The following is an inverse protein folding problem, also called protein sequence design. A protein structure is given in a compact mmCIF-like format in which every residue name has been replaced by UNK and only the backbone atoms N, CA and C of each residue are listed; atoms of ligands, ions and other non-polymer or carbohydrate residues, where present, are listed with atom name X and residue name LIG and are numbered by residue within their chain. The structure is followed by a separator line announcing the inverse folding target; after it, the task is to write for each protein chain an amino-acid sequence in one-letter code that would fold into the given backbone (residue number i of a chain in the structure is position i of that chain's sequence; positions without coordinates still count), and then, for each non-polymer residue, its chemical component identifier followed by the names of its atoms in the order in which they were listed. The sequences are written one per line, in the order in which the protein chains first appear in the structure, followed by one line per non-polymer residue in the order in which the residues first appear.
data_IF_677880762751
#
_entry.id   IF_677880762751
#
_cell.length_a   1.000
_cell.length_b   1.000
_cell.length_c   1.000
_cell.angle_alpha   90.00
_cell.angle_beta   90.00
_cell.angle_gamma   90.00
#
_symmetry.space_group_name_H-M   'P 1'
#
loop_
_entity.id
_entity.type
_entity.pdbx_description
1 polymer ?
#
# COMPACT_ATOMS: atom_id res chain seq x y z
N UNK A 1 -31.45 27.78 1.20
CA UNK A 1 -30.99 27.01 2.01
C UNK A 1 -29.58 27.26 1.81
N UNK A 2 -28.68 27.19 0.29
CA UNK A 2 -26.99 26.79 0.56
C UNK A 2 -26.49 28.60 1.12
N UNK A 3 -26.66 29.80 0.66
CA UNK A 3 -26.87 31.28 0.77
C UNK A 3 -26.87 31.18 1.83
N UNK A 4 -28.67 30.91 2.63
CA UNK A 4 -28.76 31.18 3.74
C UNK A 4 -27.30 30.71 4.95
N UNK A 5 -27.20 29.49 4.60
CA UNK A 5 -25.81 28.62 5.65
C UNK A 5 -24.82 29.10 5.60
N UNK A 6 -24.37 29.59 4.42
CA UNK A 6 -23.48 30.28 3.37
C UNK A 6 -23.04 31.66 4.68
N UNK A 7 -24.22 32.40 5.00
CA UNK A 7 -24.39 33.59 5.78
C UNK A 7 -24.28 33.47 7.23
N UNK A 8 -24.96 32.28 7.57
CA UNK A 8 -25.20 32.10 8.92
C UNK A 8 -23.60 31.22 9.36
N UNK A 9 -23.08 30.03 8.52
CA UNK A 9 -21.78 29.38 9.13
C UNK A 9 -20.24 30.21 8.84
N UNK A 10 -20.82 31.50 7.62
CA UNK A 10 -19.45 32.12 7.20
C UNK A 10 -18.32 31.11 6.56
N UNK A 11 -17.52 31.79 6.04
CA UNK A 11 -16.45 31.38 5.01
C UNK A 11 -15.14 31.09 6.03
N UNK A 12 -15.11 32.41 7.40
CA UNK A 12 -14.02 32.17 7.93
C UNK A 12 -14.18 31.15 8.73
N UNK A 13 -15.71 30.33 9.62
CA UNK A 13 -15.62 29.51 10.29
C UNK A 13 -15.54 28.37 9.79
N UNK A 14 -15.97 28.44 8.32
CA UNK A 14 -15.48 26.97 7.69
C UNK A 14 -14.29 26.82 7.82
N UNK A 15 -13.22 27.66 7.27
CA UNK A 15 -11.78 27.94 7.36
C UNK A 15 -11.18 27.62 8.32
N UNK A 16 -12.13 27.84 9.60
CA UNK A 16 -11.31 27.32 10.78
C UNK A 16 -11.56 25.93 11.34
N UNK A 17 -12.81 25.50 10.98
CA UNK A 17 -12.66 23.69 11.19
C UNK A 17 -12.28 23.40 10.25
N UNK A 18 -11.72 23.59 9.56
CA UNK A 18 -11.07 22.68 8.37
C UNK A 18 -9.96 22.81 8.39
N UNK A 19 -9.38 23.48 8.74
CA UNK A 19 -7.59 23.99 9.09
C UNK A 19 -7.27 22.95 10.51
N UNK A 20 -6.74 21.90 10.42
CA UNK A 20 -5.84 21.35 11.33
C UNK A 20 -5.76 19.78 10.81
N UNK A 21 -4.32 19.62 11.46
CA UNK A 21 -3.81 18.39 10.70
C UNK A 21 -4.33 17.06 11.62
N UNK A 22 -5.20 17.45 12.48
CA UNK A 22 -5.81 15.76 13.10
C UNK A 22 -7.38 15.65 12.52
N UNK A 23 -7.55 14.67 11.69
CA UNK A 23 -8.65 14.10 10.95
C UNK A 23 -9.72 13.85 11.94
N UNK A 24 -9.62 13.61 13.21
CA UNK A 24 -10.61 13.26 14.12
C UNK A 24 -11.20 14.56 14.19
N UNK A 25 -10.09 15.61 14.89
CA UNK A 25 -10.35 17.22 15.34
C UNK A 25 -11.65 18.07 14.00
N UNK A 26 -10.81 17.35 12.96
CA UNK A 26 -11.58 18.14 11.64
C UNK A 26 -13.03 17.00 11.58
N UNK A 27 -13.41 16.29 11.76
CA UNK A 27 -14.81 15.71 11.32
C UNK A 27 -15.39 15.82 12.87
N UNK A 28 -14.90 16.12 13.57
CA UNK A 28 -15.71 16.67 15.13
C UNK A 28 -16.10 17.56 15.06
N UNK A 29 -15.41 19.27 14.21
CA UNK A 29 -15.72 20.29 13.83
C UNK A 29 -17.00 20.39 12.80
N UNK A 30 -16.70 19.87 11.71
CA UNK A 30 -17.59 19.69 10.52
C UNK A 30 -19.48 19.21 11.41
N UNK A 31 -18.91 18.11 12.31
CA UNK A 31 -19.95 17.75 12.94
C UNK A 31 -20.44 18.69 14.05
N UNK A 32 -20.18 19.53 14.64
CA UNK A 32 -20.74 20.30 15.69
C UNK A 32 -21.03 21.76 14.20
N UNK A 33 -20.75 22.13 13.28
CA UNK A 33 -21.22 22.67 12.16
C UNK A 33 -22.56 22.21 12.11
N UNK A 34 -22.75 20.90 11.65
CA UNK A 34 -24.18 20.22 11.21
C UNK A 34 -25.00 20.17 12.05
N UNK A 35 -25.00 19.78 13.28
CA UNK A 35 -25.36 20.00 14.61
C UNK A 35 -26.27 21.67 14.89
N UNK A 36 -25.60 22.61 14.68
CA UNK A 36 -26.31 23.93 14.63
C UNK A 36 -26.95 24.26 13.78
N UNK A 37 -26.41 24.11 12.07
CA UNK A 37 -27.23 23.73 11.11
C UNK A 37 -28.67 23.17 10.97
N UNK A 38 -29.03 21.62 12.01
CA UNK A 38 -30.09 20.66 12.42
C UNK A 38 -31.01 21.92 12.59
N UNK A 39 -30.17 22.61 14.03
CA UNK A 39 -31.26 23.16 15.20
C UNK A 39 -31.56 24.38 14.23
N UNK A 40 -30.82 25.43 13.42
CA UNK A 40 -31.46 26.46 13.04
C UNK A 40 -32.71 26.00 11.93
N UNK A 41 -32.61 24.86 11.44
CA UNK A 41 -33.83 24.26 10.29
C UNK A 41 -34.96 23.16 10.60
N UNK A 42 -34.40 23.01 12.17
CA UNK A 42 -35.14 21.95 13.04
C UNK A 42 -37.05 22.08 12.09
N UNK A 43 -37.68 23.12 11.75
CA UNK A 43 -38.70 23.29 11.54
C UNK A 43 -38.83 23.00 9.96
N UNK A 44 -38.00 23.04 9.15
CA UNK A 44 -37.85 23.02 7.65
C UNK A 44 -37.29 21.36 7.56
N UNK A 45 -37.70 20.46 7.09
CA UNK A 45 -37.72 18.92 6.53
C UNK A 45 -36.97 18.82 5.00
N UNK A 46 -37.46 19.74 4.70
CA UNK A 46 -36.72 19.56 2.85
C UNK A 46 -35.43 20.34 3.04
N UNK A 47 -34.86 20.92 4.24
CA UNK A 47 -33.48 21.45 4.46
C UNK A 47 -32.24 20.85 5.34
N UNK A 48 -33.00 20.19 6.09
CA UNK A 48 -32.49 18.99 7.36
C UNK A 48 -31.86 18.21 6.30
N UNK A 49 -32.95 17.76 4.73
CA UNK A 49 -32.86 16.63 4.25
C UNK A 49 -31.01 17.24 3.17
N UNK A 50 -30.88 18.31 3.27
CA UNK A 50 -29.87 18.99 2.54
C UNK A 50 -29.09 19.42 3.10
N UNK A 51 -28.56 19.14 4.37
CA UNK A 51 -27.30 19.94 4.82
C UNK A 51 -26.32 18.87 4.92
N UNK A 52 -26.23 17.78 5.18
CA UNK A 52 -24.67 17.17 4.47
C UNK A 52 -24.47 17.39 2.97
N UNK A 53 -25.38 17.77 2.55
CA UNK A 53 -24.96 17.67 0.84
C UNK A 53 -24.12 19.44 0.82
N UNK A 54 -25.10 19.91 1.12
CA UNK A 54 -24.46 21.59 1.34
C UNK A 54 -23.64 22.05 2.15
N UNK A 55 -23.61 21.45 3.17
CA UNK A 55 -22.09 21.43 4.04
C UNK A 55 -20.47 20.86 3.49
N UNK A 56 -21.04 19.57 2.58
CA UNK A 56 -19.95 19.62 1.92
C UNK A 56 -19.52 19.99 0.77
N UNK A 57 -20.40 20.32 -0.04
CA UNK A 57 -20.37 21.63 -1.00
C UNK A 57 -19.20 22.77 -0.67
N UNK A 58 -20.26 22.91 0.70
CA UNK A 58 -19.23 25.05 1.49
C UNK A 58 -18.05 24.11 1.36
N UNK A 59 -17.55 23.32 2.19
CA UNK A 59 -16.32 22.90 2.27
C UNK A 59 -15.12 22.34 1.39
N UNK A 60 -15.94 21.90 0.34
CA UNK A 60 -14.89 21.30 -0.82
C UNK A 60 -14.55 23.14 -1.41
N UNK A 61 -15.58 24.15 -1.50
CA UNK A 61 -15.31 25.37 -1.98
C UNK A 61 -13.98 25.96 -0.98
N UNK A 62 -14.32 25.57 0.29
CA UNK A 62 -12.90 26.24 1.38
C UNK A 62 -12.33 25.71 0.95
N UNK A 63 -11.93 24.87 1.12
CA UNK A 63 -10.87 23.76 0.91
C UNK A 63 -10.03 24.24 -0.28
N UNK A 64 -11.11 24.28 -1.57
CA UNK A 64 -10.37 24.67 -2.64
C UNK A 64 -9.36 26.05 -3.05
N UNK A 65 -10.07 27.24 -1.74
CA UNK A 65 -10.14 28.40 -2.02
C UNK A 65 -8.80 28.38 -1.39
N UNK A 66 -8.72 27.78 -0.50
CA UNK A 66 -7.69 28.12 0.69
C UNK A 66 -6.19 27.25 -0.14
N UNK A 67 -6.22 26.23 -1.43
CA UNK A 67 -5.37 25.45 -1.50
C UNK A 67 -4.85 26.92 -3.21
N UNK A 68 -5.75 27.28 -3.46
CA UNK A 68 -5.48 27.68 -4.72
C UNK A 68 -4.87 29.51 -4.78
N UNK A 69 -5.71 30.18 -4.03
CA UNK A 69 -5.69 31.40 -3.70
C UNK A 69 -4.51 31.56 -2.65
N UNK A 70 -5.17 30.97 -1.54
CA UNK A 70 -4.24 31.64 0.00
C UNK A 70 -3.00 30.44 -0.21
N UNK A 71 -2.63 29.74 -0.96
CA UNK A 71 -1.57 28.15 -1.08
C UNK A 71 -1.73 27.73 0.78
N UNK A 72 -3.03 28.02 1.14
CA UNK A 72 -2.66 27.09 2.08
C UNK A 72 -3.61 25.51 2.25
N UNK A 73 -2.61 24.67 2.85
CA UNK A 73 -2.87 23.46 2.83
C UNK A 73 -4.06 23.47 4.37
N UNK A 74 -4.99 22.56 4.15
CA UNK A 74 -5.72 22.09 5.36
C UNK A 74 -5.11 21.62 6.68
N UNK A 75 -4.25 20.81 6.57
CA UNK A 75 -3.03 20.65 7.37
C UNK A 75 -2.03 21.59 7.63
N UNK A 76 -2.01 22.58 7.36
CA UNK A 76 -0.58 23.71 7.54
C UNK A 76 0.58 23.48 6.81
N UNK A 77 0.25 22.42 6.40
CA UNK A 77 1.80 22.49 5.12
C UNK A 77 2.03 22.83 3.69
N UNK A 78 3.03 23.14 3.13
CA UNK A 78 3.48 23.72 2.27
C UNK A 78 3.39 22.56 1.27
N UNK A 79 2.77 23.27 -0.26
CA UNK A 79 2.52 22.70 -1.25
C UNK A 79 3.34 21.12 -1.39
N UNK A 80 4.65 21.48 -1.81
CA UNK A 80 6.08 20.53 -1.56
C UNK A 80 6.26 19.39 -0.10
N UNK A 81 5.27 19.57 0.56
CA UNK A 81 5.59 18.78 2.16
C UNK A 81 5.27 18.02 2.51
N UNK A 82 6.01 16.91 2.55
CA UNK A 82 5.41 15.01 3.01
C UNK A 82 5.21 15.21 4.17
N UNK A 83 4.49 14.27 4.84
CA UNK A 83 3.81 14.29 6.42
C UNK A 83 4.85 13.70 6.94
N UNK A 84 5.06 13.85 8.77
CA UNK A 84 6.19 13.25 9.19
C UNK A 84 5.92 11.65 8.83
N UNK A 85 7.39 11.11 8.54
CA UNK A 85 7.51 9.92 8.00
C UNK A 85 8.78 9.23 8.95
N UNK A 86 7.82 7.42 9.25
CA UNK A 86 8.28 6.86 10.20
C UNK A 86 8.21 5.45 9.56
N UNK A 87 9.45 5.29 9.91
CA UNK A 87 9.23 3.14 9.41
C UNK A 87 10.55 2.12 10.92
N UNK A 88 9.64 1.03 10.76
CA UNK A 88 10.37 -0.02 11.26
C UNK A 88 10.32 -1.17 10.52
N UNK A 89 11.14 -2.45 10.91
CA UNK A 89 11.30 -3.71 10.39
C UNK A 89 11.38 -4.41 11.77
N UNK A 90 11.30 -5.62 11.61
CA UNK A 90 10.94 -7.10 12.95
C UNK A 90 9.79 -6.46 13.93
N UNK A 91 8.97 -5.82 13.41
CA UNK A 91 7.80 -5.52 14.65
C UNK A 91 7.38 -6.89 15.50
N UNK A 92 7.09 -7.60 14.35
CA UNK A 92 6.35 -8.90 15.17
C UNK A 92 7.88 -10.45 15.00
N UNK A 93 8.05 -11.04 15.92
CA UNK A 93 9.17 -11.46 16.53
C UNK A 93 9.08 -12.90 15.77
N UNK A 94 8.04 -13.44 15.41
CA UNK A 94 7.39 -14.74 14.70
C UNK A 94 7.52 -14.91 13.81
N UNK A 95 7.09 -14.23 12.50
CA UNK A 95 6.95 -14.13 11.58
C UNK A 95 8.41 -13.81 10.68
N UNK A 96 7.89 -14.02 9.27
CA UNK A 96 9.11 -14.12 8.45
C UNK A 96 9.69 -13.16 8.29
N UNK A 97 9.54 -12.21 7.91
CA UNK A 97 9.48 -10.62 7.96
C UNK A 97 8.36 -9.70 8.57
N UNK A 98 8.74 -8.79 8.53
CA UNK A 98 7.66 -7.87 8.92
C UNK A 98 7.80 -5.93 9.04
N UNK A 99 7.74 -5.12 8.51
CA UNK A 99 7.81 -3.66 8.69
C UNK A 99 6.24 -2.71 9.25
N UNK A 100 6.69 -1.77 9.82
CA UNK A 100 5.59 -0.73 9.84
C UNK A 100 6.18 0.67 8.90
N UNK A 101 5.13 1.44 8.39
CA UNK A 101 5.47 2.29 7.58
C UNK A 101 4.05 3.23 7.76
N UNK A 102 4.67 4.47 8.06
CA UNK A 102 3.37 5.65 8.90
C UNK A 102 4.12 7.07 8.26
N UNK A 103 2.98 7.39 7.65
CA UNK A 103 2.96 8.66 7.09
C UNK A 103 2.01 9.53 7.43
N UNK A 104 2.69 10.52 8.85
CA UNK A 104 1.09 11.32 8.94
C UNK A 104 0.39 10.63 9.80
N UNK A 105 -1.04 10.25 10.36
CA UNK A 105 -2.15 9.75 10.33
C UNK A 105 -2.26 8.24 9.37
N UNK A 106 -1.31 7.87 8.30
CA UNK A 106 -1.98 6.74 7.63
C UNK A 106 -0.57 5.98 8.25
N UNK A 107 -0.98 4.86 8.74
CA UNK A 107 -0.01 3.48 9.70
C UNK A 107 -0.12 2.03 8.82
N UNK A 108 0.73 1.55 8.34
CA UNK A 108 0.65 0.50 7.49
C UNK A 108 1.46 -0.50 8.35
N UNK A 109 1.02 -1.62 8.49
CA UNK A 109 1.80 -2.77 8.96
C UNK A 109 2.12 -3.84 8.10
N UNK A 110 3.11 -4.37 7.42
CA UNK A 110 3.30 -5.41 6.79
C UNK A 110 3.57 -6.45 7.17
N UNK A 111 3.44 -7.59 6.78
CA UNK A 111 3.97 -9.19 7.01
C UNK A 111 4.05 -9.69 5.67
N UNK A 112 5.47 -10.24 5.61
CA UNK A 112 5.52 -10.79 4.75
C UNK A 112 5.64 -13.19 5.35
N UNK A 113 4.98 -13.57 4.47
CA UNK A 113 5.25 -14.80 4.66
C UNK A 113 6.31 -15.57 3.52
N UNK A 114 6.93 -16.75 3.96
CA UNK A 114 7.80 -17.41 2.64
C UNK A 114 7.02 -18.84 2.74
N UNK A 115 6.85 -19.65 1.68
CA UNK A 115 6.54 -21.04 1.45
C UNK A 115 7.73 -21.98 0.62
N UNK A 116 7.16 -22.66 0.08
CA UNK A 116 7.33 -23.59 -0.48
C UNK A 116 6.70 -23.34 -2.30
N UNK A 117 7.59 -24.16 -3.37
CA UNK A 117 6.66 -23.05 -4.52
C UNK A 117 5.40 -24.13 -5.43
N UNK A 118 5.22 -24.99 -4.34
CA UNK A 118 3.77 -25.98 -4.66
C UNK A 118 2.75 -24.94 -3.11
N UNK A 119 2.87 -23.93 -2.83
CA UNK A 119 1.85 -22.98 -1.99
C UNK A 119 1.55 -21.87 -3.13
N UNK A 120 2.32 -22.10 -4.08
CA UNK A 120 1.87 -20.68 -5.22
C UNK A 120 0.82 -20.69 -5.18
N UNK A 121 0.11 -19.72 -5.30
CA UNK A 121 -1.29 -19.66 -6.14
C UNK A 121 -1.56 -20.49 -7.70
N UNK A 122 -2.79 -20.97 -7.81
CA UNK A 122 -3.39 -21.51 -8.53
C UNK A 122 -4.05 -21.11 -9.40
N UNK A 123 -3.68 -20.37 -10.66
CA UNK A 123 -4.63 -19.26 -11.24
C UNK A 123 -5.39 -21.01 -12.28
N UNK A 124 -6.67 -20.46 -12.22
CA UNK A 124 -7.94 -21.19 -12.64
C UNK A 124 -8.46 -20.47 -13.08
N UNK A 125 -8.17 -19.75 -14.28
CA UNK A 125 -9.13 -18.86 -15.34
C UNK A 125 -9.03 -18.93 -16.85
N UNK A 126 -9.93 -19.02 -17.62
CA UNK A 126 -10.08 -19.71 -18.99
C UNK A 126 -9.31 -18.91 -19.90
N UNK A 127 -8.74 -17.58 -19.51
CA UNK A 127 -7.47 -16.83 -20.54
C UNK A 127 -6.42 -16.93 -19.61
N UNK A 128 -5.98 -17.40 -18.99
CA UNK A 128 -4.82 -17.61 -18.00
C UNK A 128 -3.71 -18.49 -19.11
N UNK A 129 -2.98 -17.56 -19.51
CA UNK A 129 -1.70 -18.54 -19.80
C UNK A 129 -0.13 -18.75 -18.66
N UNK A 130 -0.53 -18.04 -17.37
CA UNK A 130 0.39 -18.85 -16.32
C UNK A 130 -0.61 -19.50 -15.31
N UNK A 131 -0.30 -20.52 -14.96
CA UNK A 131 -1.32 -21.56 -13.98
C UNK A 131 -0.98 -21.04 -11.97
N UNK A 132 -0.01 -20.55 -12.08
CA UNK A 132 0.30 -20.29 -10.71
C UNK A 132 1.30 -18.75 -10.67
N UNK A 133 0.69 -18.33 -9.44
CA UNK A 133 1.16 -16.95 -9.15
C UNK A 133 2.09 -17.16 -7.89
N UNK A 134 3.48 -17.05 -7.93
CA UNK A 134 3.91 -16.59 -6.68
C UNK A 134 4.34 -15.89 -5.84
N UNK A 135 4.32 -14.91 -6.19
CA UNK A 135 3.99 -13.29 -5.60
C UNK A 135 2.75 -13.36 -5.12
N UNK A 136 2.09 -13.03 -4.32
CA UNK A 136 0.90 -12.81 -3.84
C UNK A 136 0.70 -11.26 -2.67
N UNK A 137 0.15 -10.57 -2.98
CA UNK A 137 0.22 -8.75 -2.12
C UNK A 137 -1.51 -8.85 -1.39
N UNK A 138 -1.87 -9.31 -0.53
CA UNK A 138 -2.95 -9.07 0.08
C UNK A 138 -2.97 -7.57 1.00
N UNK A 139 -4.10 -7.12 0.45
CA UNK A 139 -4.22 -5.25 1.30
C UNK A 139 -5.50 -5.79 2.74
N UNK A 140 -5.92 -5.21 3.58
CA UNK A 140 -6.51 -5.03 4.42
C UNK A 140 -7.00 -3.59 4.46
N UNK A 141 -8.31 -3.46 4.41
CA UNK A 141 -8.48 -1.96 4.96
C UNK A 141 -9.92 -2.26 6.09
N UNK A 142 -9.25 -2.46 6.88
CA UNK A 142 -10.62 -2.38 8.39
C UNK A 142 -11.29 -1.04 8.74
N UNK A 143 -12.83 -1.20 9.02
CA UNK A 143 -13.36 0.17 9.46
C UNK A 143 -12.61 0.87 10.31
N UNK A 144 -11.87 0.14 11.50
CA UNK A 144 -11.24 0.91 12.44
C UNK A 144 -10.39 1.60 11.86
N UNK A 145 -9.19 1.58 11.00
CA UNK A 145 -8.35 2.27 10.70
C UNK A 145 -8.89 3.80 9.78
N UNK A 146 -10.25 3.90 9.73
CA UNK A 146 -10.92 4.90 9.32
C UNK A 146 -12.10 5.51 10.98
N UNK A 147 -11.35 5.12 11.91
CA UNK A 147 -12.63 5.04 13.13
C UNK A 147 -14.21 4.84 12.84
N UNK A 148 -14.26 3.91 11.88
CA UNK A 148 -15.63 3.54 12.09
C UNK A 148 -15.88 1.98 12.31
N UNK A 149 -17.60 1.73 12.49
CA UNK A 149 -17.52 0.69 13.30
C UNK A 149 -18.69 -0.34 12.23
N UNK A 150 -18.57 -1.41 11.33
CA UNK A 150 -19.13 -2.02 10.33
C UNK A 150 -18.69 -3.06 10.56
N UNK A 151 -19.76 -4.05 10.02
CA UNK A 151 -18.93 -5.49 9.95
C UNK A 151 -18.42 -5.88 9.07
N UNK A 152 -17.52 -6.80 9.13
CA UNK A 152 -16.23 -7.54 7.97
C UNK A 152 -16.83 -8.46 7.24
N UNK A 153 -17.23 -7.82 5.86
CA UNK A 153 -17.53 -8.58 4.52
C UNK A 153 -16.73 -9.75 3.89
N UNK A 154 -15.40 -9.99 4.42
CA UNK A 154 -13.91 -9.87 3.07
C UNK A 154 -13.82 -8.39 2.14
N UNK A 155 -12.18 -8.87 1.91
CA UNK A 155 -11.76 -7.16 0.75
C UNK A 155 -13.59 -7.10 -0.38
N UNK A 156 -13.13 -5.60 -0.23
CA UNK A 156 -13.80 -4.80 -0.96
C UNK A 156 -13.46 -5.16 -2.32
N UNK A 157 -13.82 -4.11 -3.36
CA UNK A 157 -12.63 -3.66 -4.70
C UNK A 157 -11.84 -3.05 -4.40
N UNK A 158 -12.16 -2.28 -3.59
CA UNK A 158 -10.62 -0.72 -2.78
C UNK A 158 -9.54 -1.47 -2.31
N UNK A 159 -9.95 -2.79 -1.63
CA UNK A 159 -8.64 -3.51 -1.43
C UNK A 159 -8.25 -4.28 -2.29
N UNK A 160 -9.08 -4.89 -3.32
CA UNK A 160 -8.54 -6.39 -4.21
C UNK A 160 -7.83 -4.72 -4.72
N UNK A 161 -8.23 -3.65 -5.62
CA UNK A 161 -7.37 -2.37 -6.14
C UNK A 161 -6.12 -2.18 -5.53
N UNK A 162 -6.06 -1.56 -4.41
CA UNK A 162 -4.86 -1.38 -3.45
C UNK A 162 -4.25 -2.31 -3.72
N UNK A 163 -4.57 -4.16 -3.00
CA UNK A 163 -3.44 -4.74 -3.13
C UNK A 163 -2.46 -4.93 -4.74
N UNK A 164 -3.75 -4.55 -5.58
CA UNK A 164 -3.10 -5.00 -6.82
C UNK A 164 -2.04 -4.09 -7.57
N UNK A 165 -2.26 -2.88 -7.30
CA UNK A 165 -1.72 -1.89 -7.50
C UNK A 165 -0.22 -1.66 -6.82
N UNK A 166 -0.11 -2.43 -5.14
CA UNK A 166 0.84 -2.31 -4.53
C UNK A 166 1.53 -4.10 -5.02
N UNK A 167 1.20 -4.85 -5.45
CA UNK A 167 1.53 -6.35 -6.18
C UNK A 167 2.23 -6.03 -7.38
N UNK A 168 1.76 -5.16 -8.26
CA UNK A 168 3.05 -4.44 -9.27
C UNK A 168 3.76 -3.47 -9.36
N UNK A 169 4.06 -2.68 -8.06
CA UNK A 169 5.17 -2.16 -7.87
C UNK A 169 5.91 -2.82 -7.78
N UNK A 170 5.53 -3.87 -7.25
CA UNK A 170 6.95 -4.99 -6.05
C UNK A 170 7.43 -6.07 -7.61
N UNK A 171 6.63 -6.71 -8.32
CA UNK A 171 6.93 -7.64 -8.90
C UNK A 171 8.20 -7.18 -10.08
N UNK A 172 8.56 -6.16 -10.41
CA UNK A 172 9.70 -5.81 -11.07
C UNK A 172 11.04 -5.93 -10.82
N UNK A 173 10.86 -5.82 -9.30
CA UNK A 173 11.96 -6.16 -8.14
C UNK A 173 12.68 -7.40 -7.34
N UNK A 174 11.72 -8.08 -7.68
CA UNK A 174 11.57 -9.28 -7.05
C UNK A 174 12.75 -10.45 -7.91
N UNK A 175 13.28 -11.18 -7.01
CA UNK A 175 14.10 -11.99 -7.69
C UNK A 175 13.29 -13.43 -8.55
N UNK A 176 14.20 -13.85 -9.44
CA UNK A 176 13.50 -14.77 -10.20
C UNK A 176 13.43 -16.20 -9.35
N UNK A 177 12.52 -17.16 -9.80
CA UNK A 177 12.31 -18.47 -9.46
C UNK A 177 13.65 -19.25 -8.99
N UNK A 178 14.31 -19.30 -10.10
CA UNK A 178 15.78 -19.95 -9.61
C UNK A 178 17.04 -19.43 -8.89
N UNK A 179 16.95 -17.63 -8.63
CA UNK A 179 17.26 -17.34 -7.25
C UNK A 179 17.06 -17.21 -5.77
N UNK A 180 15.75 -17.61 -5.97
CA UNK A 180 14.93 -17.58 -4.70
C UNK A 180 14.00 -18.12 -4.69
N UNK A 181 13.49 -20.04 -4.86
CA UNK A 181 12.65 -21.18 -4.86
C UNK A 181 11.62 -20.89 -4.16
N UNK A 182 11.34 -19.56 -3.61
CA UNK A 182 9.77 -19.75 -2.21
C UNK A 182 8.62 -18.80 -3.20
N UNK A 183 7.36 -19.16 -3.10
CA UNK A 183 5.88 -18.36 -3.12
C UNK A 183 6.21 -17.44 -1.47
N UNK A 184 6.24 -16.34 -2.26
CA UNK A 184 6.22 -15.08 -1.20
C UNK A 184 4.57 -14.40 -0.88
N UNK A 185 4.08 -14.16 -0.02
CA UNK A 185 2.98 -13.73 0.21
C UNK A 185 3.18 -12.44 1.30
N UNK A 186 2.92 -11.00 0.83
CA UNK A 186 3.15 -10.45 1.72
C UNK A 186 1.70 -10.02 2.03
N UNK A 187 1.27 -9.43 3.44
CA UNK A 187 -0.31 -8.62 3.48
C UNK A 187 -0.25 -7.55 4.21
N UNK A 188 -0.76 -6.46 4.17
CA UNK A 188 -0.53 -5.35 4.63
C UNK A 188 -1.94 -5.22 5.34
N UNK A 189 -1.79 -4.80 6.49
CA UNK A 189 -2.68 -4.51 7.21
C UNK A 189 -2.54 -2.61 7.27
N UNK A 190 -3.99 -1.89 7.15
CA UNK A 190 -3.93 -0.87 7.35
C UNK A 190 -4.72 -0.50 9.26
N UNK A 191 -3.44 0.12 9.99
CA UNK A 191 -3.71 -0.02 11.09
C UNK A 191 -4.39 1.67 11.50
N UNK A 192 -3.88 2.35 10.28
CA UNK A 192 -4.80 4.18 10.86
C UNK A 192 -4.51 5.17 9.16
N UNK A 193 -5.83 5.44 8.91
CA UNK A 193 -5.58 6.33 7.17
C UNK A 193 -6.32 7.75 7.02
N UNK A 194 -4.97 8.58 6.61
CA UNK A 194 -5.73 9.77 6.16
C UNK A 194 -5.08 10.07 4.94
N UNK A 195 -5.42 9.15 4.07
CA UNK A 195 -4.91 9.04 2.55
C UNK A 195 -4.02 8.90 2.04
N UNK A 196 -3.93 7.91 0.71
CA UNK A 196 -2.36 7.51 0.37
C UNK A 196 -2.02 5.99 0.76
N UNK A 197 -2.92 5.10 1.46
CA UNK A 197 -2.82 4.18 1.79
C UNK A 197 -2.33 2.91 1.23
N UNK A 198 -2.26 3.35 -0.02
CA UNK A 198 -1.27 1.87 -1.30
C UNK A 198 -0.17 2.02 -1.00
N UNK A 199 0.13 3.80 -1.26
CA UNK A 199 1.15 3.87 -1.52
C UNK A 199 2.02 3.51 -0.01
N UNK A 200 1.60 3.35 1.13
CA UNK A 200 2.08 3.67 2.17
C UNK A 200 2.59 1.82 2.81
N UNK A 201 1.38 0.90 1.63
CA UNK A 201 1.83 -0.27 1.93
C UNK A 201 2.74 -0.95 1.18
N UNK A 202 3.07 -0.30 -0.37
CA UNK A 202 3.95 -0.76 -1.05
C UNK A 202 5.54 -0.26 -0.44
N UNK A 203 5.24 0.88 0.57
CA UNK A 203 6.67 1.13 1.34
C UNK A 203 7.17 0.20 2.36
N UNK A 204 5.67 -0.39 3.01
CA UNK A 204 5.96 -1.05 4.68
C UNK A 204 6.53 -2.82 3.49
N UNK A 205 5.41 -2.65 2.19
CA UNK A 205 5.87 -4.29 1.74
C UNK A 205 7.37 -4.42 1.28
N UNK A 206 8.10 -3.45 0.65
CA UNK A 206 9.02 -3.24 0.31
C UNK A 206 10.52 -3.86 1.89
N UNK A 207 10.25 -2.93 2.64
CA UNK A 207 11.02 -3.21 3.41
C UNK A 207 10.75 -4.59 4.47
N UNK A 208 9.37 -4.49 4.48
CA UNK A 208 8.59 -6.26 4.77
C UNK A 208 9.19 -7.18 4.23
N UNK A 209 9.65 -7.25 2.53
CA UNK A 209 10.31 -8.44 1.88
C UNK A 209 11.76 -8.49 2.05
N UNK A 210 12.96 -7.07 2.37
CA UNK A 210 13.88 -7.13 2.61
C UNK A 210 14.38 -7.43 4.04
N UNK A 211 13.60 -7.13 4.82
CA UNK A 211 13.78 -7.88 6.67
C UNK A 211 13.41 -9.18 6.33
N UNK A 212 12.28 -10.08 4.99
CA UNK A 212 12.59 -10.94 5.16
C UNK A 212 13.52 -12.42 4.53
N UNK A 213 14.43 -11.23 4.25
CA UNK A 213 15.30 -11.79 3.10
C UNK A 213 15.30 -12.48 1.82
N UNK A 214 14.20 -11.87 1.51
CA UNK A 214 14.22 -11.46 0.01
C UNK A 214 14.64 -10.77 -1.03
N UNK A 215 15.90 -11.41 -2.01
CA UNK A 215 16.83 -10.23 -2.18
C UNK A 215 16.66 -9.38 -3.64
N UNK A 216 15.55 -8.62 -3.18
CA UNK A 216 15.01 -7.67 -4.13
C UNK A 216 16.07 -6.98 -4.45
N UNK A 217 15.73 -6.69 -6.07
CA UNK A 217 16.87 -5.89 -7.01
C UNK A 217 17.23 -4.56 -6.04
N UNK A 218 16.37 -3.79 -5.59
CA UNK A 218 15.89 -2.33 -5.02
C UNK A 218 15.02 -2.04 -4.32
N UNK A 219 15.15 -1.09 -3.30
CA UNK A 219 13.58 -1.01 -2.48
C UNK A 219 12.85 0.04 -3.65
N UNK A 220 11.41 0.12 -2.70
CA UNK A 220 10.33 0.51 -3.87
C UNK A 220 10.04 1.45 -3.16
N UNK A 221 9.59 2.71 -3.27
CA UNK A 221 8.90 3.28 -2.33
C UNK A 221 7.45 4.18 -3.04
N UNK A 222 6.29 4.52 -2.41
CA UNK A 222 5.38 4.97 -3.22
C UNK A 222 5.24 6.18 -2.77
N UNK A 223 4.33 6.92 -3.45
CA UNK A 223 4.31 8.69 -3.10
C UNK A 223 2.58 8.67 -3.91
N UNK A 224 2.25 9.52 -3.86
CA UNK A 224 0.89 10.53 -4.30
C UNK A 224 0.98 11.95 -4.45
N UNK A 225 0.63 12.71 -5.39
CA UNK A 225 0.33 13.87 -5.96
C UNK A 225 -1.02 14.02 -6.23
N UNK A 226 -1.62 15.18 -5.79
CA UNK A 226 -2.99 15.51 -6.07
C UNK A 226 -2.84 16.52 -6.82
N UNK A 227 -3.80 17.38 -7.80
CA UNK A 227 -4.05 18.25 -8.52
C UNK A 227 -5.27 18.96 -7.99
N UNK A 228 -5.48 20.32 -7.97
CA UNK A 228 -6.33 21.93 -8.11
C UNK A 228 -6.48 22.08 -8.72
N UNK A 229 -7.53 22.25 -9.67
CA UNK A 229 -7.91 23.27 -10.90
C UNK A 229 -8.23 24.50 -10.38
N UNK A 230 -7.98 25.84 -11.05
CA UNK A 230 -8.93 26.99 -11.29
C UNK A 230 -9.73 26.94 -12.48
N UNK A 231 -10.25 28.64 -12.77
CA UNK A 231 -10.76 28.67 -14.07
C UNK A 231 -9.92 28.54 -14.81
N UNK A 232 -8.59 28.54 -15.32
CA UNK A 232 -8.14 28.21 -16.39
C UNK A 232 -7.30 26.79 -16.68
N UNK A 233 -6.24 27.12 -18.18
CA UNK A 233 -5.99 25.74 -17.83
C UNK A 233 -4.54 25.43 -17.09
N UNK A 234 -3.88 27.05 -17.01
CA UNK A 234 -2.47 26.93 -15.77
C UNK A 234 -2.85 27.74 -14.60
N UNK A 235 -4.42 27.85 -14.37
CA UNK A 235 -4.37 28.01 -12.95
C UNK A 235 -4.89 26.66 -12.13
N UNK A 236 -3.90 26.19 -12.01
CA UNK A 236 -3.52 24.61 -10.88
C UNK A 236 -2.55 24.69 -10.33
N UNK A 237 -2.46 23.67 -9.30
CA UNK A 237 -1.44 23.64 -7.93
C UNK A 237 -1.13 21.90 -8.20
N UNK A 238 -0.13 21.45 -7.77
CA UNK A 238 -0.02 20.30 -7.47
C UNK A 238 0.56 20.28 -6.41
N UNK A 239 0.08 19.27 -5.17
CA UNK A 239 -0.09 18.86 -4.08
C UNK A 239 1.04 17.43 -4.11
N UNK A 240 2.12 17.84 -3.19
CA UNK A 240 2.88 16.50 -2.92
C UNK A 240 2.12 15.58 -1.26
N UNK A 241 2.05 14.76 -0.96
CA UNK A 241 1.53 13.59 -0.38
C UNK A 241 0.00 14.00 -0.15
N UNK A 242 -0.63 13.80 -0.43
CA UNK A 242 -1.91 14.21 -0.44
C UNK A 242 -2.52 13.61 0.78
N UNK A 243 -3.55 13.77 1.35
CA UNK A 243 -4.28 13.30 2.90
C UNK A 243 -5.41 13.60 1.64
N UNK A 244 -6.62 12.87 3.30
CA UNK A 244 -8.22 12.29 2.32
C UNK A 244 -8.96 13.73 2.17
N UNK A 245 -8.34 14.21 2.69
CA UNK A 245 -9.55 15.79 2.06
C UNK A 245 -8.93 16.49 0.84
N UNK A 246 -7.77 16.13 0.61
CA UNK A 246 -7.18 16.78 -0.69
C UNK A 246 -7.52 15.60 -1.51
N UNK A 247 -7.84 14.31 -1.54
CA UNK A 247 -7.97 13.01 -2.49
C UNK A 247 -9.38 13.82 -2.83
N UNK A 248 -10.67 13.51 -1.57
CA UNK A 248 -11.76 14.03 -2.12
C UNK A 248 -12.60 15.48 -2.71
N UNK A 249 -11.69 16.36 -2.31
CA UNK A 249 -11.94 17.66 -3.20
C UNK A 249 -11.33 18.06 -4.31
N UNK A 250 -9.72 17.16 -4.29
CA UNK A 250 -9.01 17.35 -5.84
C UNK A 250 -9.39 16.88 -7.13
N UNK A 251 -9.11 17.22 -8.17
CA UNK A 251 -8.99 16.69 -9.55
C UNK A 251 -8.54 16.02 -9.98
N UNK A 252 -7.18 15.62 -9.76
CA UNK A 252 -6.81 13.97 -9.75
C UNK A 252 -5.86 13.33 -8.82
N UNK A 253 -5.97 12.47 -8.28
CA UNK A 253 -4.48 11.54 -7.48
C UNK A 253 -3.93 10.94 -8.32
N UNK A 254 -2.82 11.26 -8.30
CA UNK A 254 -1.45 10.14 -8.85
C UNK A 254 -0.32 9.49 -8.25
N UNK A 255 -0.84 8.61 -8.36
CA UNK A 255 -0.11 7.58 -7.57
C UNK A 255 1.43 7.02 -8.60
N UNK A 256 2.54 7.08 -7.82
CA UNK A 256 3.91 6.57 -8.16
C UNK A 256 4.40 5.91 -7.38
N UNK A 257 4.88 4.75 -7.98
CA UNK A 257 5.96 3.66 -7.12
C UNK A 257 7.04 3.50 -7.82
N UNK A 258 8.43 3.56 -7.29
CA UNK A 258 9.47 2.87 -7.99
C UNK A 258 11.22 3.20 -7.09
N UNK A 259 11.51 2.70 -7.59
CA UNK A 259 13.31 2.35 -7.37
C UNK A 259 13.57 3.86 -7.38
N UNK A 260 15.09 4.13 -6.93
CA UNK A 260 16.11 5.13 -7.36
C UNK A 260 16.34 5.23 -8.92
N UNK A 261 15.89 4.14 -9.67
CA UNK A 261 16.43 4.06 -11.04
C UNK A 261 15.00 4.17 -12.16
N UNK A 262 13.86 4.06 -11.65
CA UNK A 262 12.83 4.20 -12.43
C UNK A 262 11.13 4.02 -11.78
N UNK A 263 10.82 4.00 -12.53
CA UNK A 263 9.39 3.79 -11.72
C UNK A 263 8.44 2.41 -12.17
N UNK A 264 8.58 1.84 -11.08
CA UNK A 264 8.00 0.32 -11.31
C UNK A 264 6.03 0.20 -11.46
N UNK A 265 5.15 1.32 -10.81
CA UNK A 265 3.87 1.41 -11.31
C UNK A 265 3.46 2.56 -11.08
N UNK A 266 2.48 2.92 -12.05
CA UNK A 266 1.42 4.24 -11.59
C UNK A 266 0.26 4.13 -11.68
N UNK A 267 -0.53 4.85 -11.11
CA UNK A 267 -1.57 4.83 -11.12
C UNK A 267 -2.65 6.43 -11.08
N UNK A 268 -3.49 6.85 -11.95
CA UNK A 268 -3.99 7.54 -12.43
C UNK A 268 -5.12 8.08 -12.10
N UNK A 269 -5.95 8.51 -10.92
CA UNK A 269 -7.64 9.06 -11.18
C UNK A 269 -7.95 10.34 -11.42
N UNK A 270 -8.69 10.53 -12.16
CA UNK A 270 -9.25 12.06 -12.48
C UNK A 270 -10.27 12.55 -12.82
N UNK A 271 -11.18 13.35 -12.50
CA UNK A 271 -12.17 13.89 -11.82
C UNK A 271 -12.36 14.75 -12.78
N UNK A 272 -11.59 15.47 -13.78
CA UNK A 272 -11.77 16.05 -14.58
C UNK A 272 -11.31 16.03 -16.18
N UNK A 273 -11.68 16.24 -17.80
CA UNK A 273 -11.50 15.62 -18.67
C UNK A 273 -10.33 15.58 -19.19
N UNK A 274 -9.21 15.89 -18.67
CA UNK A 274 -8.04 15.87 -18.96
C UNK A 274 -7.17 16.27 -18.56
N UNK A 275 -5.76 16.06 -18.91
CA UNK A 275 -4.77 16.95 -18.29
C UNK A 275 -3.33 17.38 -19.51
N UNK A 276 -2.93 18.67 -19.24
CA UNK A 276 -1.87 19.37 -20.09
C UNK A 276 -0.97 18.21 -19.70
N UNK A 277 0.07 18.52 -21.12
CA UNK A 277 1.58 17.42 -20.63
C UNK A 277 2.01 18.34 -19.78
N UNK A 278 2.07 19.14 -19.14
CA UNK A 278 3.13 19.97 -18.38
C UNK A 278 2.75 19.93 -16.90
N UNK A 279 1.07 19.57 -16.67
CA UNK A 279 0.81 19.10 -15.72
C UNK A 279 1.15 17.82 -15.52
N UNK A 280 1.09 16.79 -16.50
CA UNK A 280 1.84 15.31 -16.50
C UNK A 280 3.26 15.56 -15.88
N UNK A 281 4.15 16.56 -16.58
CA UNK A 281 5.59 16.58 -16.25
C UNK A 281 5.74 16.95 -14.72
N UNK A 282 5.15 17.95 -14.62
CA UNK A 282 5.25 18.53 -12.85
C UNK A 282 4.83 17.37 -11.97
N UNK A 283 3.83 16.67 -12.14
CA UNK A 283 3.25 15.29 -11.48
C UNK A 283 4.20 14.21 -11.26
N UNK A 284 5.19 13.93 -12.65
CA UNK A 284 6.08 13.20 -12.24
C UNK A 284 7.66 13.58 -11.50
N UNK A 285 7.73 14.38 -11.93
CA UNK A 285 8.80 15.43 -11.55
C UNK A 285 8.67 15.32 -9.47
N UNK A 286 7.07 15.75 -9.18
CA UNK A 286 7.17 15.89 -7.95
C UNK A 286 7.66 14.78 -7.26
N UNK A 287 6.88 13.38 -7.94
CA UNK A 287 6.26 12.23 -7.09
C UNK A 287 8.22 11.94 -7.34
N UNK A 288 8.91 11.90 -8.60
CA UNK A 288 10.08 11.42 -8.35
C UNK A 288 11.05 12.11 -6.93
N UNK A 289 11.30 13.24 -6.95
CA UNK A 289 11.85 14.16 -5.53
C UNK A 289 11.08 13.45 -4.19
N UNK A 290 10.00 13.40 -4.02
CA UNK A 290 9.38 12.52 -3.00
C UNK A 290 9.89 11.06 -2.96
N UNK A 291 9.65 10.02 -3.96
CA UNK A 291 10.51 9.01 -3.94
C UNK A 291 11.86 9.06 -3.30
N UNK A 292 12.68 9.34 -3.97
CA UNK A 292 14.04 9.63 -3.47
C UNK A 292 14.42 10.32 -1.97
N UNK A 293 13.04 11.17 -1.94
CA UNK A 293 13.01 11.68 -0.06
C UNK A 293 12.76 10.70 0.74
N UNK A 294 11.91 10.11 0.69
CA UNK A 294 11.52 8.16 1.42
C UNK A 294 12.64 7.45 1.19
N UNK A 295 12.65 7.05 -0.06
CA UNK A 295 14.21 5.88 -0.09
C UNK A 295 15.01 6.41 0.71
N UNK A 296 16.05 7.34 0.67
CA UNK A 296 17.00 7.70 0.97
C UNK A 296 17.11 8.70 2.57
N UNK A 297 16.21 8.96 2.83
CA UNK A 297 16.15 9.29 4.50
C UNK A 297 14.99 8.77 5.03
N UNK A 298 14.30 7.23 4.42
CA UNK A 298 13.15 7.05 5.92
C UNK A 298 13.69 5.21 5.42
N UNK A 299 13.95 4.67 4.48
CA UNK A 299 13.83 3.05 4.40
C UNK A 299 14.78 3.13 4.50
N UNK A 300 16.48 3.22 3.58
CA UNK A 300 17.55 2.80 3.85
C UNK A 300 18.37 2.92 4.86
N UNK A 301 17.89 4.14 6.11
CA UNK A 301 18.57 4.39 7.29
C UNK A 301 17.80 2.74 8.69
N UNK A 302 17.01 2.38 7.87
CA UNK A 302 16.29 1.00 8.68
C UNK A 302 16.59 0.20 8.09
N UNK A 303 16.71 -0.18 6.65
CA UNK A 303 17.43 -1.42 6.44
C UNK A 303 17.65 -0.83 4.85
N UNK A 304 18.81 -0.69 4.47
CA UNK A 304 19.64 -0.42 3.02
C UNK A 304 19.58 -1.67 2.08
N UNK A 305 19.92 -3.16 2.41
CA UNK A 305 19.66 -4.39 1.65
C UNK A 305 19.16 -5.24 2.21
N UNK A 306 18.75 -6.12 1.08
CA UNK A 306 18.19 -7.43 2.30
C UNK A 306 19.04 -8.18 2.81
N UNK A 307 18.47 -8.99 3.75
CA UNK A 307 19.11 -9.71 4.60
C UNK A 307 19.08 -10.81 4.38
N UNK A 308 20.91 -11.10 4.46
CA UNK A 308 21.89 -12.41 3.52
C UNK A 308 20.95 -13.74 3.81
N UNK A 309 20.01 -13.73 4.91
CA UNK A 309 19.23 -15.44 4.96
C UNK A 309 17.58 -14.74 5.47
N UNK A 310 17.23 -15.94 5.09
CA UNK A 310 15.91 -16.10 5.57
C UNK A 310 15.88 -15.55 7.09
N UNK A 311 13.88 -15.25 7.00
CA UNK A 311 13.88 -14.90 8.88
C UNK A 311 14.09 -16.67 9.81
N UNK A 312 14.17 -16.38 10.69
CA UNK A 312 14.85 -18.04 11.85
C UNK A 312 13.33 -18.80 11.98
N UNK A 313 11.86 -18.06 11.58
CA UNK A 313 10.46 -19.15 11.52
C UNK A 313 10.92 -19.25 9.71
N UNK A 314 11.35 -18.84 8.99
CA UNK A 314 10.84 -19.12 7.75
C UNK A 314 11.63 -20.76 7.00
N UNK A 315 10.98 -21.06 6.34
CA UNK A 315 11.77 -22.48 6.04
C UNK A 315 12.58 -22.45 5.24
N UNK A 316 13.35 -23.55 5.27
CA UNK A 316 14.98 -23.49 4.74
C UNK A 316 14.53 -24.12 3.53
N UNK A 317 15.25 -23.95 2.67
CA UNK A 317 14.75 -24.41 1.50
C UNK A 317 16.48 -24.47 0.68
N UNK A 318 16.86 -26.16 0.39
CA UNK A 318 18.25 -26.27 -0.12
C UNK A 318 17.72 -26.86 -1.43
N UNK A 319 18.45 -26.20 -2.60
CA UNK A 319 17.75 -27.01 -3.71
C UNK A 319 18.86 -27.66 -4.47
N UNK A 320 18.90 -28.86 -5.12
CA UNK A 320 19.92 -29.53 -6.09
C UNK A 320 19.53 -29.69 -7.03
N UNK A 321 20.33 -29.59 -8.24
CA UNK A 321 19.87 -30.48 -9.65
C UNK A 321 20.46 -31.87 -9.38
N UNK A 322 19.79 -33.08 -10.13
CA UNK A 322 19.70 -34.18 -10.83
C UNK A 322 19.97 -34.86 -12.08
N UNK A 323 20.29 -35.69 -12.65
CA UNK A 323 20.22 -35.91 -13.90
C UNK A 323 18.50 -36.17 -14.38
N UNK A 324 17.79 -35.77 -14.90
CA UNK A 324 16.19 -36.02 -15.13
C UNK A 324 15.88 -37.78 -15.46
N UNK A 325 16.77 -38.21 -15.64
CA UNK A 325 16.93 -39.92 -16.04
C UNK A 325 16.50 -40.86 -14.60
N UNK A 326 17.34 -40.01 -13.62
CA UNK A 326 17.34 -40.59 -12.30
C UNK A 326 16.18 -40.17 -11.26
N UNK A 327 15.12 -39.03 -11.53
CA UNK A 327 14.13 -38.85 -11.20
C UNK A 327 13.16 -40.02 -10.83
N UNK A 328 13.14 -40.94 -11.62
CA UNK A 328 12.63 -42.60 -10.91
C UNK A 328 13.07 -43.07 -9.65
N UNK A 329 14.64 -42.99 -10.04
CA UNK A 329 15.42 -43.67 -9.08
C UNK A 329 15.17 -42.90 -7.58
N UNK A 330 15.31 -41.76 -7.14
CA UNK A 330 15.23 -40.72 -6.44
C UNK A 330 13.38 -41.06 -5.78
N UNK A 331 12.45 -41.12 -6.80
CA UNK A 331 11.25 -41.46 -6.12
C UNK A 331 10.71 -43.15 -5.83
N UNK A 332 11.75 -43.42 -6.25
CA UNK A 332 11.39 -45.33 -6.24
C UNK A 332 10.32 -45.49 -6.49
N UNK A 333 9.97 -46.76 -6.69
CA UNK A 333 9.15 -47.73 -6.97
C UNK A 333 7.38 -47.46 -6.06
N UNK A 334 6.40 -46.98 -6.77
CA UNK A 334 5.08 -46.01 -6.13
C UNK A 334 5.94 -44.90 -4.93
N UNK A 335 7.04 -44.50 -5.36
CA UNK A 335 7.19 -43.41 -4.01
C UNK A 335 7.73 -43.54 -2.98
N UNK A 336 8.27 -45.06 -3.06
CA UNK A 336 8.97 -45.51 -1.36
C UNK A 336 10.39 -45.05 -0.70
N UNK A 337 10.95 -44.63 -2.01
CA UNK A 337 12.29 -44.64 -1.66
C UNK A 337 12.03 -42.61 -0.86
N UNK A 338 11.07 -42.03 -1.67
CA UNK A 338 11.49 -40.52 -1.49
C UNK A 338 10.62 -40.57 -0.29
N UNK A 339 9.32 -40.97 0.32
CA UNK A 339 8.29 -41.02 1.14
C UNK A 339 9.42 -41.46 2.44
N UNK A 340 10.45 -42.49 2.08
CA UNK A 340 11.48 -43.03 3.75
C UNK A 340 12.19 -41.69 3.62
N UNK A 341 12.64 -41.06 2.90
CA UNK A 341 13.78 -40.19 3.07
C UNK A 341 12.36 -38.73 3.68
N UNK A 342 11.40 -39.05 3.41
CA UNK A 342 10.56 -37.88 4.42
C UNK A 342 10.23 -38.29 5.26
N UNK A 343 9.78 -39.33 5.60
CA UNK A 343 9.40 -39.88 7.01
C UNK A 343 10.71 -39.92 7.78
N UNK A 344 11.57 -40.17 7.26
CA UNK A 344 13.38 -40.32 8.37
C UNK A 344 13.57 -38.97 8.71
N UNK A 345 13.41 -37.79 8.43
CA UNK A 345 13.94 -36.35 8.13
C UNK A 345 13.02 -35.27 8.59
N UNK A 346 11.73 -35.45 8.09
CA UNK A 346 10.69 -34.88 8.45
C UNK A 346 10.22 -33.59 7.61
N UNK A 347 11.57 -33.58 6.63
CA UNK A 347 11.56 -32.46 5.21
C UNK A 347 10.30 -32.46 4.15
N UNK A 348 9.77 -31.57 3.49
CA UNK A 348 8.99 -32.08 1.87
C UNK A 348 10.25 -32.23 1.16
N UNK A 349 9.52 -32.65 0.01
CA UNK A 349 10.61 -32.66 -1.11
C UNK A 349 9.96 -32.52 -2.46
N UNK A 350 9.78 -31.59 -3.08
CA UNK A 350 9.40 -31.59 -4.74
C UNK A 350 10.53 -31.45 -5.37
N UNK A 351 10.02 -31.99 -6.75
CA UNK A 351 10.78 -32.76 -7.78
C UNK A 351 9.96 -32.37 -8.98
N UNK A 352 10.66 -31.53 -9.53
CA UNK A 352 10.39 -31.28 -11.20
C UNK A 352 10.63 -31.98 -12.15
N UNK A 353 10.21 -31.93 -13.91
CA UNK A 353 10.34 -32.71 -15.02
C UNK A 353 11.73 -32.68 -15.21
N UNK A 354 12.53 -31.68 -14.86
CA UNK A 354 13.38 -30.73 -15.10
C UNK A 354 14.91 -31.47 -14.58
N UNK A 355 14.79 -32.44 -13.27
CA UNK A 355 16.07 -32.85 -12.31
C UNK A 355 15.97 -31.65 -11.25
N UNK A 356 14.85 -30.65 -10.95
CA UNK A 356 15.40 -29.55 -9.83
C UNK A 356 14.70 -30.30 -8.39
N UNK A 357 15.21 -30.95 -7.58
CA UNK A 357 14.80 -31.12 -5.96
C UNK A 357 14.88 -30.09 -4.94
N UNK A 358 13.61 -29.49 -4.66
CA UNK A 358 13.86 -28.53 -3.93
C UNK A 358 13.35 -29.63 -2.21
N UNK A 359 14.52 -29.16 -1.33
CA UNK A 359 14.10 -30.05 -0.07
C UNK A 359 13.52 -28.74 1.10
N UNK A 360 12.54 -28.88 1.25
CA UNK A 360 11.96 -27.86 2.62
C UNK A 360 12.19 -28.23 4.06
N UNK A 361 12.80 -27.57 4.60
CA UNK A 361 12.19 -27.53 6.43
C UNK A 361 11.60 -26.73 6.71
N UNK A 362 11.03 -26.97 7.90
CA UNK A 362 10.03 -25.62 8.49
C UNK A 362 10.63 -26.01 10.22
N UNK A 363 11.48 -26.89 10.38
CA UNK A 363 12.60 -26.94 11.66
C UNK A 363 13.98 -26.32 11.73
N UNK A 364 13.90 -26.13 12.51
CA UNK A 364 15.72 -25.57 12.81
C UNK A 364 16.30 -26.85 12.64
N UNK A 365 16.86 -27.23 11.38
CA UNK A 365 17.67 -28.32 11.15
C UNK A 365 18.75 -27.89 11.35
N UNK A 366 19.55 -28.09 12.60
CA UNK A 366 20.54 -28.35 12.42
C UNK A 366 21.07 -29.53 11.75
N UNK A 367 21.89 -29.66 10.57
CA UNK A 367 22.15 -30.66 9.75
C UNK A 367 23.38 -31.40 10.96
N UNK A 368 22.91 -33.11 11.07
CA UNK A 368 23.88 -33.25 11.88
C UNK A 368 24.88 -33.31 11.09
N UNK A 369 26.41 -32.45 11.30
CA UNK A 369 27.56 -32.58 11.04
C UNK A 369 28.15 -33.77 11.28
N UNK A 370 28.31 -35.07 10.52
CA UNK A 370 29.18 -36.11 10.21
C UNK A 370 29.15 -36.30 9.45
#
# INVERSE_FOLDING_TARGET
MYDDMVAFITPEAMEEAVFTDDKQTREANIRAIEEKLEERYAENEEWLAQIGEAVYAFQKKTVRKMILKDHKRPDGRDIKQIRPLHAEVDCLPRVHGSALFQRGQTQVMTVTTLGSLSEAQRLDGIDVTETTKRYMHHYNFPSYSVGETRPSRGPGRREIGHGALAERALVPVLPSEEEFPYAIRTVSEIMESNGSTSQGSICASSLSLMAAGVPVKAPVAGISVGLVTGEGDDDYIILTDIQGLEDFFGDMDFKVAGTHDGITAIQMDIKIHGLTPDIIREAISRTKEAREHILTNVMEPVISTPRDHVGEYAPKIMQMHVDPDKISEIIGKQGKTINAIIDETGVKIDINDEGRVDTVSYTHLTLPTT
#
